data_IF_216595709302
#
_entry.id   IF_216595709302
#
_cell.length_a   1.000
_cell.length_b   1.000
_cell.length_c   1.000
_cell.angle_alpha   90.00
_cell.angle_beta   90.00
_cell.angle_gamma   90.00
#
_symmetry.space_group_name_H-M   'P 1'
#
loop_
_entity.id
_entity.type
_entity.pdbx_description
1 polymer ?
#
# COMPACT_ATOMS: atom_id res chain seq x y z
N UNK A 1 -5.00 -29.98 17.42
CA UNK A 1 -4.76 -28.97 16.91
C UNK A 1 -3.08 -29.28 16.96
N UNK A 2 -2.49 -28.85 15.91
CA UNK A 2 -0.96 -29.09 15.63
C UNK A 2 -0.30 -28.44 15.58
N UNK A 3 0.43 -28.59 17.01
CA UNK A 3 1.89 -27.70 17.01
C UNK A 3 2.64 -27.80 15.71
N UNK A 4 2.96 -26.27 15.08
CA UNK A 4 3.75 -26.37 13.94
C UNK A 4 5.13 -27.07 14.80
N UNK A 5 5.59 -27.83 14.38
CA UNK A 5 6.68 -28.69 15.84
C UNK A 5 7.89 -27.67 15.11
N UNK A 6 9.25 -27.53 16.47
CA UNK A 6 9.84 -26.72 16.06
C UNK A 6 10.88 -27.41 15.25
N UNK A 7 10.86 -28.84 14.90
CA UNK A 7 11.46 -29.30 13.73
C UNK A 7 10.74 -28.34 12.41
N UNK A 8 9.77 -27.89 12.45
CA UNK A 8 9.14 -27.58 10.91
C UNK A 8 9.39 -25.88 10.71
N UNK A 9 9.82 -25.58 11.95
CA UNK A 9 10.55 -24.18 11.99
C UNK A 9 11.89 -24.26 11.72
N UNK A 10 12.43 -24.90 12.18
CA UNK A 10 13.63 -25.05 11.57
C UNK A 10 14.23 -25.43 10.06
N UNK A 11 13.52 -26.63 9.28
CA UNK A 11 13.30 -26.47 8.14
C UNK A 11 13.30 -25.79 7.24
N UNK A 12 12.01 -24.96 8.18
CA UNK A 12 11.46 -23.22 7.50
C UNK A 12 12.92 -22.83 7.13
N UNK A 13 14.01 -22.39 8.23
CA UNK A 13 14.81 -21.65 8.35
C UNK A 13 15.78 -21.90 7.17
N UNK A 14 16.18 -23.27 7.06
CA UNK A 14 17.07 -23.88 5.94
C UNK A 14 16.08 -23.83 4.59
N UNK A 15 15.25 -24.23 4.44
CA UNK A 15 14.71 -23.87 3.02
C UNK A 15 15.09 -22.77 2.56
N UNK A 16 14.89 -21.69 3.36
CA UNK A 16 14.80 -20.07 2.91
C UNK A 16 15.78 -19.64 2.85
N UNK A 17 16.74 -20.36 3.22
CA UNK A 17 18.68 -19.86 3.05
C UNK A 17 19.01 -20.66 1.30
N UNK A 18 18.38 -22.00 1.39
CA UNK A 18 18.94 -22.75 -0.02
C UNK A 18 17.77 -21.45 -1.35
N UNK A 19 16.71 -21.09 -1.18
CA UNK A 19 15.87 -20.52 -2.10
C UNK A 19 16.36 -19.25 -2.33
N UNK A 20 16.86 -18.06 -1.44
CA UNK A 20 17.44 -16.55 -1.68
C UNK A 20 19.05 -16.61 -2.20
N UNK A 21 19.10 -18.02 -3.04
CA UNK A 21 20.41 -18.35 -3.77
C UNK A 21 19.99 -18.54 -4.83
N UNK A 22 18.64 -19.26 -5.85
CA UNK A 22 17.98 -19.58 -6.67
C UNK A 22 17.38 -17.84 -7.11
N UNK A 23 16.62 -17.20 -6.05
CA UNK A 23 16.17 -16.10 -6.74
C UNK A 23 16.82 -14.70 -7.07
N UNK A 24 18.28 -14.92 -6.21
CA UNK A 24 19.10 -13.82 -7.25
C UNK A 24 19.23 -14.52 -8.69
N UNK A 25 19.33 -15.76 -9.03
CA UNK A 25 19.42 -16.12 -10.46
C UNK A 25 18.26 -15.64 -11.36
N UNK A 26 17.08 -15.52 -10.72
CA UNK A 26 15.71 -14.84 -11.61
C UNK A 26 15.84 -13.50 -11.59
N UNK A 27 16.06 -13.06 -10.79
CA UNK A 27 16.16 -11.23 -10.47
C UNK A 27 17.09 -10.97 -11.84
N UNK A 28 18.08 -11.19 -12.20
CA UNK A 28 19.33 -11.20 -13.53
C UNK A 28 18.39 -11.39 -14.80
N UNK A 29 17.85 -12.22 -14.86
CA UNK A 29 17.08 -12.88 -16.47
C UNK A 29 16.02 -11.60 -16.43
N UNK A 30 15.23 -11.48 -15.59
CA UNK A 30 14.17 -10.20 -15.59
C UNK A 30 15.05 -8.60 -15.64
N UNK A 31 16.02 -8.57 -15.29
CA UNK A 31 16.65 -7.00 -15.82
C UNK A 31 17.41 -7.03 -17.02
N UNK A 32 17.83 -8.09 -17.77
CA UNK A 32 18.12 -8.71 -19.00
C UNK A 32 16.70 -8.19 -20.06
N UNK A 33 15.42 -8.83 -19.28
CA UNK A 33 14.30 -8.94 -20.49
C UNK A 33 13.79 -7.19 -20.54
N UNK A 34 13.78 -6.84 -19.60
CA UNK A 34 13.51 -5.35 -19.19
C UNK A 34 13.91 -4.24 -20.18
N UNK A 35 15.66 -4.89 -20.40
CA UNK A 35 16.56 -3.85 -21.34
C UNK A 35 16.14 -4.20 -22.55
N UNK A 36 16.04 -5.47 -23.08
CA UNK A 36 15.49 -5.82 -24.45
C UNK A 36 14.29 -5.37 -25.12
N UNK A 37 13.42 -5.43 -24.07
CA UNK A 37 11.97 -4.92 -24.51
C UNK A 37 11.81 -3.69 -24.69
N UNK A 38 11.39 -2.94 -26.34
CA UNK A 38 11.22 -1.91 -26.50
C UNK A 38 10.35 -1.10 -25.36
N UNK A 39 10.35 0.15 -24.92
CA UNK A 39 9.99 1.18 -24.03
C UNK A 39 8.49 1.05 -24.32
N UNK A 40 7.54 -0.10 -24.20
CA UNK A 40 6.27 -0.07 -24.23
C UNK A 40 5.46 1.12 -22.78
N UNK A 41 4.89 2.03 -23.30
CA UNK A 41 4.56 3.03 -22.42
C UNK A 41 4.58 2.23 -20.86
N UNK A 42 5.49 2.77 -19.80
CA UNK A 42 5.35 2.14 -18.94
C UNK A 42 3.92 1.30 -17.65
N UNK A 43 3.67 3.07 -18.31
CA UNK A 43 2.08 3.00 -17.76
C UNK A 43 1.05 1.91 -18.10
N UNK A 44 1.12 2.24 -19.82
CA UNK A 44 -0.08 1.13 -20.72
C UNK A 44 0.35 -0.83 -20.37
N UNK A 45 1.89 -0.70 -20.26
CA UNK A 45 2.08 -2.14 -19.68
C UNK A 45 1.35 -2.66 -18.06
N UNK A 46 2.01 -1.91 -17.28
CA UNK A 46 1.16 -1.89 -16.16
C UNK A 46 0.11 -2.07 -15.74
N UNK A 47 -1.08 -1.22 -16.61
CA UNK A 47 -2.18 -0.81 -16.84
C UNK A 47 -2.48 -2.55 -17.26
N UNK A 48 -1.94 -3.22 -18.29
CA UNK A 48 -2.87 -4.55 -18.95
C UNK A 48 -2.27 -5.09 -17.98
N UNK A 49 -0.92 -5.84 -16.80
CA UNK A 49 -0.39 -6.35 -16.09
C UNK A 49 -1.88 -6.34 -14.64
N UNK A 50 -2.24 -5.17 -14.54
CA UNK A 50 -2.92 -4.96 -13.52
C UNK A 50 -4.19 -5.68 -13.59
N UNK A 51 -4.68 -5.40 -15.11
CA UNK A 51 -6.48 -6.16 -15.15
C UNK A 51 -6.18 -7.13 -15.68
N UNK A 52 -5.06 -7.92 -16.87
CA UNK A 52 -5.02 -9.31 -17.15
C UNK A 52 -4.43 -10.40 -15.92
N UNK A 53 -3.87 -9.54 -15.29
CA UNK A 53 -3.23 -10.58 -13.69
C UNK A 53 -3.36 -10.84 -12.62
N UNK A 54 -3.95 -9.38 -12.47
CA UNK A 54 -4.18 -9.31 -11.11
C UNK A 54 -3.16 -8.52 -10.41
N UNK A 55 -2.11 -8.37 -10.87
CA UNK A 55 -0.87 -8.01 -10.06
C UNK A 55 0.20 -7.00 -11.63
N UNK A 56 0.80 -6.61 -11.27
CA UNK A 56 1.99 -5.89 -12.24
C UNK A 56 3.25 -6.51 -12.08
N UNK A 57 4.10 -6.73 -12.88
CA UNK A 57 5.16 -7.77 -12.67
C UNK A 57 6.26 -6.97 -11.81
N UNK A 58 6.17 -5.85 -11.58
CA UNK A 58 7.18 -5.42 -10.60
C UNK A 58 6.39 -5.91 -9.09
N UNK A 59 5.32 -6.27 -8.63
CA UNK A 59 4.79 -6.51 -7.55
C UNK A 59 4.81 -8.28 -7.67
N UNK A 60 4.50 -8.64 -8.73
CA UNK A 60 4.95 -9.91 -8.74
C UNK A 60 6.31 -10.53 -8.38
N UNK A 61 7.23 -9.74 -8.19
CA UNK A 61 8.64 -9.95 -7.83
C UNK A 61 8.80 -9.89 -6.87
N UNK A 62 7.89 -9.02 -5.68
CA UNK A 62 7.63 -9.25 -4.31
C UNK A 62 6.91 -10.84 -3.94
N UNK A 63 6.64 -11.86 -4.68
CA UNK A 63 6.18 -13.02 -4.27
C UNK A 63 7.03 -14.06 -4.16
N UNK A 64 6.80 -14.61 -3.08
CA UNK A 64 7.64 -15.97 -2.60
C UNK A 64 6.63 -17.33 -2.14
N UNK A 65 7.59 -18.57 -2.02
CA UNK A 65 6.30 -19.40 -1.55
C UNK A 65 5.57 -19.42 -0.28
N UNK A 66 6.07 -18.59 0.60
CA UNK A 66 5.82 -18.36 1.92
C UNK A 66 4.77 -17.11 1.87
N UNK A 67 4.67 -16.24 0.85
CA UNK A 67 3.22 -15.42 0.49
C UNK A 67 1.89 -15.84 0.81
N UNK A 68 1.63 -17.29 0.44
CA UNK A 68 0.41 -17.84 0.97
C UNK A 68 0.15 -18.18 2.50
N UNK A 69 1.52 -18.77 2.93
CA UNK A 69 1.30 -18.61 4.71
C UNK A 69 1.28 -17.22 4.93
N UNK A 70 1.65 -16.34 4.72
CA UNK A 70 2.27 -15.17 5.59
C UNK A 70 0.33 -14.21 5.21
N UNK A 71 0.08 -14.32 3.88
CA UNK A 71 -0.97 -14.16 3.71
C UNK A 71 -2.20 -14.81 4.68
N UNK A 72 -1.92 -15.77 4.97
CA UNK A 72 -3.05 -16.46 5.52
C UNK A 72 -3.09 -16.54 7.43
N UNK A 73 -1.65 -16.11 7.77
CA UNK A 73 -1.22 -16.53 9.11
C UNK A 73 -1.23 -15.04 9.76
N UNK A 74 -0.70 -13.99 9.17
CA UNK A 74 -0.05 -12.96 9.77
C UNK A 74 -1.08 -11.45 8.97
N UNK A 75 -1.62 -10.54 10.40
CA UNK A 75 -1.91 -9.62 9.67
C UNK A 75 -0.82 -8.51 10.03
N UNK A 76 -1.03 -7.67 9.11
CA UNK A 76 -0.10 -6.52 8.62
C UNK A 76 -0.68 -5.74 9.96
N UNK A 77 0.39 -4.65 10.55
CA UNK A 77 0.37 -3.58 11.83
C UNK A 77 -0.47 -2.35 11.29
N UNK A 78 -1.32 -2.15 11.81
CA UNK A 78 -2.26 -0.70 11.59
C UNK A 78 -3.62 -1.22 10.64
N UNK A 79 -3.83 -2.79 10.47
CA UNK A 79 -4.85 -2.64 10.40
C UNK A 79 -6.11 -3.21 10.71
N UNK A 80 -5.91 -3.19 12.42
CA UNK A 80 -7.46 -2.83 13.26
C UNK A 80 -6.41 -2.09 14.33
N UNK A 81 -7.42 -0.30 14.21
CA UNK A 81 -6.91 0.64 15.23
C UNK A 81 -6.70 0.13 16.31
N UNK A 82 -7.98 -1.03 16.68
CA UNK A 82 -8.09 -1.09 18.17
C UNK A 82 -6.84 -2.14 18.39
N UNK A 83 -6.53 -2.89 17.68
CA UNK A 83 -5.30 -3.76 18.21
C UNK A 83 -3.92 -3.26 18.45
N UNK A 84 -3.53 -1.60 18.23
CA UNK A 84 -2.28 -1.39 17.95
C UNK A 84 -1.75 -1.26 19.18
N UNK A 85 -2.53 -0.91 20.18
CA UNK A 85 -2.02 -1.73 22.14
C UNK A 85 -1.81 -2.90 22.32
N UNK A 86 -2.27 -4.28 21.30
CA UNK A 86 -1.99 -5.38 21.79
C UNK A 86 -0.67 -6.54 21.18
N UNK A 87 0.34 -6.35 21.62
CA UNK A 87 1.17 -7.46 21.42
C UNK A 87 0.81 -8.34 20.62
N UNK A 88 0.71 -8.68 19.18
CA UNK A 88 1.15 -10.58 18.78
C UNK A 88 0.15 -11.13 19.52
N UNK A 89 -1.01 -11.28 19.25
CA UNK A 89 -2.37 -12.21 19.66
C UNK A 89 -2.27 -13.21 18.50
N UNK A 90 -1.73 -14.26 18.45
CA UNK A 90 -1.81 -15.32 17.36
C UNK A 90 -3.28 -15.76 17.41
N UNK A 91 -3.97 -15.11 16.71
CA UNK A 91 -5.64 -15.11 16.92
C UNK A 91 -5.79 -16.83 16.57
N UNK A 92 -6.38 -17.09 17.40
CA UNK A 92 -7.03 -18.51 17.14
C UNK A 92 -8.41 -18.27 16.81
N UNK A 93 -9.34 -17.08 16.57
CA UNK A 93 -10.15 -17.24 16.17
C UNK A 93 -9.72 -16.55 14.20
N UNK A 94 -10.46 -17.39 13.42
CA UNK A 94 -10.48 -17.04 11.82
C UNK A 94 -10.24 -15.59 11.43
N UNK A 95 -9.71 -14.83 10.62
CA UNK A 95 -9.57 -13.45 10.21
C UNK A 95 -10.73 -13.49 9.68
N UNK A 96 -11.61 -12.48 10.18
CA UNK A 96 -12.82 -12.39 9.66
C UNK A 96 -12.73 -10.68 9.38
N UNK A 97 -11.98 -10.72 8.26
CA UNK A 97 -11.43 -9.61 6.92
C UNK A 97 -12.49 -9.14 6.07
N UNK A 98 -13.59 -9.22 6.23
CA UNK A 98 -15.17 -9.30 5.95
C UNK A 98 -15.40 -7.63 5.73
N UNK A 99 -15.04 -6.79 6.92
CA UNK A 99 -15.06 -5.28 7.30
C UNK A 99 -14.21 -4.63 5.93
N UNK A 100 -12.88 -5.12 5.51
CA UNK A 100 -12.30 -4.31 4.87
C UNK A 100 -11.34 -4.80 3.52
N UNK A 101 -12.29 -4.73 2.53
CA UNK A 101 -11.55 -5.82 1.16
C UNK A 101 -10.15 -5.00 0.23
N UNK A 102 -10.56 -3.74 0.84
CA UNK A 102 -9.43 -3.15 0.20
C UNK A 102 -8.10 -3.04 0.60
N UNK A 103 -8.01 -3.05 2.21
CA UNK A 103 -7.07 -3.62 2.58
C UNK A 103 -6.58 -4.88 2.40
N UNK A 104 -7.80 -6.15 2.54
CA UNK A 104 -7.26 -7.49 2.03
C UNK A 104 -6.25 -7.28 0.57
N UNK A 105 -7.24 -6.69 -0.55
CA UNK A 105 -6.38 -6.28 -1.71
C UNK A 105 -5.00 -6.10 -1.51
N UNK A 106 -4.58 -4.92 -0.90
CA UNK A 106 -3.55 -4.17 -0.95
C UNK A 106 -2.61 -4.77 -0.22
N UNK A 107 -3.07 -5.68 1.11
CA UNK A 107 -1.68 -6.96 1.72
C UNK A 107 -1.25 -7.89 0.21
N UNK A 108 -2.72 -7.74 -0.60
CA UNK A 108 -2.34 -9.70 -1.29
C UNK A 108 -0.88 -8.90 -2.39
N UNK A 109 -1.34 -7.37 -2.87
CA UNK A 109 -0.19 -6.73 -3.58
C UNK A 109 1.04 -6.39 -3.22
N UNK A 110 1.12 -6.08 -1.77
CA UNK A 110 2.30 -6.34 -1.19
C UNK A 110 2.94 -7.59 -0.86
N UNK A 111 2.29 -8.76 -0.99
CA UNK A 111 2.75 -10.06 -0.79
C UNK A 111 3.01 -10.81 -2.73
N UNK A 112 3.05 -10.30 -3.47
CA UNK A 112 3.02 -10.63 -4.94
C UNK A 112 1.74 -11.42 -5.31
N UNK A 113 0.94 -11.42 -4.51
CA UNK A 113 -0.18 -12.26 -5.26
C UNK A 113 -1.58 -11.76 -5.93
N UNK A 114 -1.73 -12.24 -6.93
CA UNK A 114 -2.64 -11.46 -7.62
C UNK A 114 -4.19 -11.44 -7.36
N UNK A 115 -4.46 -10.36 -7.79
CA UNK A 115 -5.56 -10.10 -6.90
C UNK A 115 -6.81 -10.98 -7.86
N UNK A 116 -7.77 -10.83 -7.59
CA UNK A 116 -8.82 -11.48 -7.87
C UNK A 116 -9.97 -10.29 -8.97
N UNK A 117 -10.69 -10.79 -9.84
CA UNK A 117 -12.28 -9.68 -10.33
C UNK A 117 -12.57 -8.55 -9.34
N UNK A 118 -12.86 -8.88 -8.16
CA UNK A 118 -13.77 -8.20 -7.24
C UNK A 118 -12.89 -7.10 -6.75
N UNK A 119 -11.43 -7.89 -6.13
CA UNK A 119 -10.11 -6.82 -5.50
C UNK A 119 -9.53 -5.67 -6.39
N UNK A 120 -9.59 -6.12 -7.84
CA UNK A 120 -9.37 -5.31 -9.24
C UNK A 120 -9.56 -3.87 -8.85
N UNK A 121 -10.89 -3.42 -8.49
CA UNK A 121 -11.40 -2.31 -8.41
C UNK A 121 -10.92 -1.20 -7.26
N UNK A 122 -10.18 -1.91 -6.33
CA UNK A 122 -9.06 -1.00 -5.21
C UNK A 122 -7.97 0.01 -5.88
N UNK A 123 -7.72 -0.73 -7.33
CA UNK A 123 -6.42 -0.38 -7.63
C UNK A 123 -6.56 0.30 -9.23
N UNK A 124 -6.02 1.19 -9.46
CA UNK A 124 -5.47 1.86 -10.68
C UNK A 124 -4.35 2.54 -10.83
N UNK A 125 -3.92 2.36 -12.22
CA UNK A 125 -2.47 3.11 -12.39
C UNK A 125 -2.73 4.32 -12.68
N UNK A 126 -2.23 4.85 -11.92
CA UNK A 126 -2.02 6.43 -11.78
C UNK A 126 -1.53 7.36 -13.42
N UNK A 127 -2.53 8.34 -13.72
CA UNK A 127 -1.93 9.14 -14.86
C UNK A 127 -1.16 9.97 -14.39
N UNK A 128 -0.38 10.43 -13.04
CA UNK A 128 0.10 11.46 -12.85
C UNK A 128 1.23 11.19 -12.19
N UNK A 129 2.24 11.11 -11.83
CA UNK A 129 3.26 11.22 -10.62
C UNK A 129 3.75 12.58 -10.19
N UNK A 130 4.76 12.25 -9.27
CA UNK A 130 5.03 13.28 -8.27
C UNK A 130 6.12 14.28 -9.15
N UNK A 131 5.83 15.82 -9.30
CA UNK A 131 7.18 16.55 -9.75
C UNK A 131 7.91 16.65 -9.12
N UNK A 132 8.46 15.73 -8.36
CA UNK A 132 9.99 15.30 -7.40
C UNK A 132 10.67 13.83 -8.09
N UNK A 133 9.59 13.14 -9.24
CA UNK A 133 9.96 11.86 -9.42
C UNK A 133 10.53 12.19 -10.94
N UNK A 134 11.58 11.80 -10.76
CA UNK A 134 12.75 11.96 -12.09
C UNK A 134 12.89 10.30 -13.19
N UNK A 135 12.86 9.61 -12.39
CA UNK A 135 12.34 7.96 -13.19
C UNK A 135 11.29 8.10 -14.00
N UNK A 136 11.74 8.11 -15.41
CA UNK A 136 10.23 8.02 -16.48
C UNK A 136 10.08 6.53 -16.51
N UNK A 137 10.82 5.39 -15.71
CA UNK A 137 10.28 4.23 -15.84
C UNK A 137 9.56 3.92 -14.23
N UNK A 138 9.04 5.07 -13.68
CA UNK A 138 8.44 4.77 -11.92
C UNK A 138 7.00 4.91 -12.79
N UNK A 139 5.91 4.36 -12.50
CA UNK A 139 4.21 4.23 -12.27
C UNK A 139 4.41 4.17 -10.52
N UNK A 140 2.63 4.52 -10.47
CA UNK A 140 2.11 4.89 -9.86
C UNK A 140 0.63 4.06 -9.60
N UNK A 141 0.45 3.65 -8.47
CA UNK A 141 -1.13 3.73 -8.03
C UNK A 141 -2.16 4.64 -7.53
N UNK A 142 -3.24 4.26 -8.09
CA UNK A 142 -4.07 5.05 -7.46
C UNK A 142 -5.67 4.35 -7.30
N UNK A 143 -6.61 5.36 -6.53
CA UNK A 143 -7.81 4.24 -6.16
C UNK A 143 -8.70 4.95 -6.88
N UNK A 144 -9.23 3.98 -7.97
CA UNK A 144 -10.55 4.70 -8.50
C UNK A 144 -11.86 5.37 -7.83
N UNK A 145 -12.11 6.11 -8.23
CA UNK A 145 -13.21 6.20 -7.41
C UNK A 145 -13.87 7.68 -5.91
N UNK A 146 -12.02 7.54 -5.78
CA UNK A 146 -12.19 7.82 -4.20
C UNK A 146 -11.73 9.88 -4.61
N UNK A 147 -11.80 10.06 -5.49
CA UNK A 147 -11.09 11.62 -5.73
C UNK A 147 -12.45 12.33 -4.41
N UNK A 148 -13.76 12.23 -4.71
CA UNK A 148 -14.61 12.81 -3.87
C UNK A 148 -14.51 13.00 -2.40
N UNK A 149 -14.16 11.44 -2.21
CA UNK A 149 -13.81 11.13 -0.69
C UNK A 149 -12.35 12.17 0.22
N UNK A 150 -11.73 12.03 -0.87
CA UNK A 150 -9.94 12.74 -0.83
C UNK A 150 -10.49 14.44 -0.80
N UNK A 151 -11.07 14.57 -1.37
CA UNK A 151 -11.50 16.01 -2.10
C UNK A 151 -12.51 16.78 -0.78
N UNK A 152 -13.19 15.86 -0.19
CA UNK A 152 -14.53 16.51 0.85
C UNK A 152 -13.41 16.25 2.69
N UNK A 153 -12.48 15.33 2.29
CA UNK A 153 -11.76 15.65 3.61
C UNK A 153 -10.66 17.03 3.33
N UNK A 154 -10.17 16.79 1.99
CA UNK A 154 -9.34 17.77 1.93
C UNK A 154 -10.02 19.66 2.52
N UNK A 155 -11.39 19.68 1.73
CA UNK A 155 -11.87 20.71 2.25
C UNK A 155 -12.57 20.80 3.75
N UNK A 156 -12.66 20.16 4.86
CA UNK A 156 -13.28 19.42 6.21
C UNK A 156 -12.17 20.16 6.30
N UNK A 157 -10.43 19.80 5.87
CA UNK A 157 -9.38 20.69 6.96
C UNK A 157 -8.56 21.52 6.60
N UNK A 158 -8.86 21.94 4.94
CA UNK A 158 -7.91 23.20 4.60
C UNK A 158 -7.67 24.36 5.08
N UNK A 159 -8.72 24.96 6.23
CA UNK A 159 -8.80 26.05 6.72
C UNK A 159 -8.43 25.95 8.43
N UNK A 160 -8.15 25.10 8.51
CA UNK A 160 -7.73 24.43 9.94
C UNK A 160 -6.09 25.31 10.06
N UNK A 161 -5.78 25.72 11.10
CA UNK A 161 -4.61 26.27 11.10
C UNK A 161 -3.45 25.30 11.43
N UNK A 162 -2.10 25.67 11.43
CA UNK A 162 -1.02 24.77 12.10
C UNK A 162 -1.55 24.13 13.49
N UNK A 163 -1.99 22.92 13.03
CA UNK A 163 -2.12 21.81 14.42
C UNK A 163 -1.16 21.42 15.10
N UNK A 164 -0.84 21.44 15.92
CA UNK A 164 0.79 20.91 16.37
C UNK A 164 0.04 19.07 16.79
N UNK A 165 1.32 18.39 16.95
CA UNK A 165 0.86 16.93 17.12
C UNK A 165 -0.10 16.41 18.04
N UNK A 166 -0.01 17.57 19.28
CA UNK A 166 -0.79 17.55 20.51
C UNK A 166 -1.87 17.84 20.76
N UNK A 167 -2.33 18.92 19.79
CA UNK A 167 -3.40 19.06 19.54
C UNK A 167 -4.15 18.19 18.59
N UNK A 168 -3.61 18.10 17.31
CA UNK A 168 -4.43 16.71 16.50
C UNK A 168 -4.91 15.57 17.34
N UNK A 169 -3.67 15.05 18.39
CA UNK A 169 -4.05 13.91 19.38
C UNK A 169 -5.17 14.29 20.16
N UNK A 170 -5.35 15.93 20.82
CA UNK A 170 -7.04 15.97 21.24
C UNK A 170 -7.92 15.80 20.76
N UNK A 171 -8.04 16.65 19.47
CA UNK A 171 -8.89 16.39 18.35
C UNK A 171 -9.12 14.89 18.03
N UNK A 172 -8.89 14.15 18.28
CA UNK A 172 -8.94 12.56 17.67
C UNK A 172 -9.39 12.03 18.85
N UNK A 173 -9.31 12.10 20.04
CA UNK A 173 -9.82 11.80 21.53
C UNK A 173 -11.43 12.58 21.26
N UNK A 174 -11.85 13.38 20.17
CA UNK A 174 -13.35 13.77 20.56
C UNK A 174 -13.79 13.36 19.04
N UNK A 175 -13.13 13.21 17.85
CA UNK A 175 -13.22 12.66 16.96
C UNK A 175 -12.74 11.34 16.27
N UNK A 176 -12.81 10.16 16.91
CA UNK A 176 -11.60 8.97 16.91
C UNK A 176 -11.73 8.96 15.27
N UNK A 177 -12.33 8.85 14.31
CA UNK A 177 -12.25 8.87 12.72
C UNK A 177 -11.33 9.72 11.97
N UNK A 178 -11.08 11.01 12.93
CA UNK A 178 -10.03 11.51 11.94
C UNK A 178 -9.06 12.29 12.66
N UNK A 179 -7.89 11.82 12.52
CA UNK A 179 -6.50 11.93 12.68
C UNK A 179 -6.25 12.74 11.73
N UNK A 180 -6.05 14.00 11.89
CA UNK A 180 -5.69 15.18 11.26
C UNK A 180 -4.15 16.06 11.51
N UNK A 181 -3.13 15.90 10.88
CA UNK A 181 -2.01 17.05 11.62
C UNK A 181 -1.64 17.65 10.00
N UNK A 182 -1.80 19.10 10.18
CA UNK A 182 -0.96 20.17 8.79
C UNK A 182 0.03 20.83 9.33
N UNK A 183 1.00 20.73 8.58
CA UNK A 183 2.05 21.47 8.41
C UNK A 183 1.76 22.07 7.00
N UNK A 184 3.01 23.22 7.13
CA UNK A 184 3.25 24.51 6.23
C UNK A 184 3.35 23.64 4.66
N UNK A 185 3.87 22.52 4.59
CA UNK A 185 3.81 21.83 3.36
C UNK A 185 3.00 20.85 3.05
N UNK A 186 1.83 20.17 4.13
CA UNK A 186 1.10 18.74 3.47
C UNK A 186 0.22 18.93 4.95
N UNK A 187 -0.40 18.45 4.66
CA UNK A 187 -1.73 17.66 5.03
C UNK A 187 -1.43 16.07 5.68
N UNK A 188 -1.53 15.51 6.75
CA UNK A 188 -2.32 13.83 6.89
C UNK A 188 -3.22 13.83 7.21
N UNK A 189 -4.03 12.86 6.71
CA UNK A 189 -5.41 12.34 6.93
C UNK A 189 -5.39 10.73 7.29
N UNK A 190 -6.48 10.22 7.68
CA UNK A 190 -6.57 9.13 8.48
C UNK A 190 -7.83 8.83 7.23
N UNK A 191 -7.64 7.63 6.65
CA UNK A 191 -8.16 7.15 5.28
C UNK A 191 -9.71 6.65 6.32
N UNK A 192 -10.42 7.33 6.71
CA UNK A 192 -11.67 7.27 6.97
C UNK A 192 -12.95 6.69 5.86
N UNK A 193 -12.24 6.23 4.52
CA UNK A 193 -13.27 5.61 4.05
C UNK A 193 -13.71 4.55 4.33
N UNK A 194 -14.87 3.57 3.68
CA UNK A 194 -15.54 2.59 3.54
C UNK A 194 -14.21 1.68 3.61
N UNK A 195 -13.30 1.18 2.81
CA UNK A 195 -12.45 0.65 2.15
C UNK A 195 -11.02 1.31 3.19
N UNK A 196 -10.57 1.83 3.58
CA UNK A 196 -9.83 2.11 4.83
C UNK A 196 -8.25 1.66 3.96
N UNK A 197 -8.17 1.41 3.00
CA UNK A 197 -6.79 1.07 1.88
C UNK A 197 -5.71 1.77 2.55
N UNK A 198 -5.25 2.69 2.36
CA UNK A 198 -4.14 3.48 2.87
C UNK A 198 -3.80 3.63 4.40
N UNK A 199 -4.86 3.59 5.48
CA UNK A 199 -4.60 4.21 6.92
C UNK A 199 -4.28 5.87 6.87
N UNK A 200 -2.50 5.75 6.15
CA UNK A 200 -2.38 7.46 6.38
C UNK A 200 -1.72 8.08 5.72
N UNK A 201 -2.36 8.69 4.41
CA UNK A 201 -2.19 9.29 3.90
C UNK A 201 -1.69 11.35 3.78
N UNK A 202 -0.60 11.34 2.43
CA UNK A 202 -0.51 12.80 2.71
C UNK A 202 -1.60 13.59 1.69
N UNK A 203 -1.60 14.48 1.86
CA UNK A 203 -2.37 16.02 1.16
C UNK A 203 -1.58 16.61 1.10
N UNK A 204 -1.34 17.37 -0.66
CA UNK A 204 -0.22 18.31 -0.87
C UNK A 204 -1.20 19.97 -1.87
N UNK A 205 -1.53 20.65 -1.45
CA UNK A 205 -1.72 21.80 -3.11
C UNK A 205 -0.60 22.30 -4.12
N UNK A 206 -0.94 21.95 -5.04
CA UNK A 206 0.13 22.43 -6.19
C UNK A 206 -1.00 22.80 -7.58
N UNK A 207 0.11 23.22 -8.68
CA UNK A 207 -0.32 23.83 -9.48
C UNK A 207 0.58 23.61 -10.98
N UNK A 208 0.22 23.39 -11.66
CA UNK A 208 0.53 23.04 -12.92
C UNK A 208 -0.08 23.70 -14.25
N UNK A 209 -0.26 23.43 -15.26
CA UNK A 209 -0.19 23.62 -16.54
C UNK A 209 -1.92 23.62 -17.03
N UNK A 210 -2.62 22.17 -16.29
CA UNK A 210 -3.82 21.75 -16.07
C UNK A 210 -4.78 22.91 -14.49
N UNK A 211 -4.24 23.39 -14.10
CA UNK A 211 -4.40 24.44 -12.82
C UNK A 211 -4.37 24.07 -12.00
N UNK A 212 -5.05 24.24 -10.42
CA UNK A 212 -4.75 24.60 -9.26
C UNK A 212 -4.97 22.76 -8.76
N UNK A 213 -4.38 21.49 -8.22
CA UNK A 213 -4.55 20.55 -7.59
C UNK A 213 -4.36 20.07 -6.23
N UNK A 214 -5.00 18.92 -6.15
CA UNK A 214 -4.53 18.32 -4.47
C UNK A 214 -3.77 17.04 -5.42
N UNK A 215 -2.74 17.04 -4.48
CA UNK A 215 -2.29 15.23 -4.99
C UNK A 215 -1.92 14.75 -3.72
N UNK A 216 -2.35 13.44 -3.22
CA UNK A 216 -2.31 12.54 -2.50
C UNK A 216 -1.09 11.28 -2.43
N UNK A 217 -0.51 11.08 -1.34
CA UNK A 217 0.25 10.19 -0.83
C UNK A 217 0.31 9.23 0.03
N UNK A 218 -0.06 8.06 -0.16
CA UNK A 218 0.63 7.03 0.65
C UNK A 218 1.80 7.05 1.99
N UNK A 219 1.12 7.21 3.11
CA UNK A 219 2.95 7.22 3.77
C UNK A 219 3.13 5.64 4.01
N UNK A 220 2.86 4.63 3.57
CA UNK A 220 2.96 3.37 3.61
C UNK A 220 3.26 2.91 5.25
N UNK A 221 1.99 3.21 5.83
CA UNK A 221 2.51 2.15 7.62
C UNK A 221 1.79 1.15 7.55
N UNK A 222 2.10 0.53 6.13
CA UNK A 222 2.36 -1.03 6.21
C UNK A 222 3.07 -1.83 6.60
N UNK A 223 3.18 -2.01 8.02
CA UNK A 223 4.49 -2.76 8.50
C UNK A 223 3.75 -4.07 8.85
N UNK A 224 4.35 -5.18 8.12
CA UNK A 224 4.35 -6.73 8.20
C UNK A 224 5.02 -7.31 9.29
N UNK A 225 4.06 -7.09 10.80
CA UNK A 225 4.21 -7.53 11.50
C UNK A 225 5.64 -7.48 12.78
N UNK A 226 5.56 -6.27 13.09
CA UNK A 226 6.65 -5.29 13.53
C UNK A 226 7.96 -6.48 13.78
N UNK A 227 7.98 -7.08 12.76
CA UNK A 227 9.14 -7.90 12.94
C UNK A 227 10.17 -7.21 11.38
N UNK A 228 11.43 -7.89 11.05
CA UNK A 228 11.89 -7.33 10.04
C UNK A 228 11.88 -8.16 8.66
N UNK A 229 10.47 -9.00 8.58
CA UNK A 229 9.98 -9.65 7.54
C UNK A 229 9.99 -8.75 6.44
N UNK A 230 9.82 -7.32 6.51
CA UNK A 230 9.85 -6.50 5.24
C UNK A 230 11.37 -6.56 4.09
N UNK A 231 12.19 -7.26 5.13
CA UNK A 231 13.36 -7.48 4.25
C UNK A 231 13.23 -8.87 3.66
N UNK A 232 12.78 -9.76 3.37
CA UNK A 232 12.49 -11.07 3.46
C UNK A 232 11.15 -10.98 2.24
N UNK A 233 9.92 -10.65 2.18
CA UNK A 233 8.75 -10.67 1.90
C UNK A 233 8.30 -9.56 1.41
N UNK A 234 7.54 -9.63 0.13
CA UNK A 234 6.57 -8.72 0.02
C UNK A 234 7.34 -7.60 -0.70
N UNK A 235 6.82 -7.00 -1.17
CA UNK A 235 7.43 -5.51 -2.45
C UNK A 235 6.13 -4.45 -2.03
N UNK A 236 6.59 -2.96 -1.24
CA UNK A 236 6.33 -1.99 -1.47
C UNK A 236 5.84 -1.27 -2.71
N UNK A 237 4.28 -0.80 -2.75
CA UNK A 237 4.20 -0.22 -3.62
C UNK A 237 3.66 1.06 -3.47
N UNK A 238 3.79 2.32 -4.10
CA UNK A 238 3.86 3.55 -4.07
C UNK A 238 2.17 4.18 -4.49
N UNK A 239 1.59 4.78 -3.51
CA UNK A 239 0.10 5.43 -4.14
C UNK A 239 0.24 6.71 -4.62
N UNK A 240 -0.42 7.02 -5.41
CA UNK A 240 -0.06 8.62 -5.86
C UNK A 240 -1.08 9.16 -6.68
N UNK A 241 -1.79 9.86 -6.65
CA UNK A 241 -2.78 10.80 -7.78
C UNK A 241 -2.44 12.21 -7.60
N UNK A 242 -3.37 13.30 -8.66
CA UNK A 242 -3.58 14.50 -8.53
C UNK A 242 -4.96 14.49 -8.65
N UNK A 243 -5.83 15.44 -8.14
CA UNK A 243 -7.28 15.60 -8.41
C UNK A 243 -7.17 17.33 -8.72
N UNK A 244 -7.45 17.37 -9.50
CA UNK A 244 -7.44 18.65 -10.64
C UNK A 244 -8.43 19.83 -9.48
N UNK A 245 -8.82 21.05 -8.96
CA UNK A 245 -9.30 21.53 -8.18
C UNK A 245 -10.43 22.41 -9.81
N UNK A 246 -11.53 22.07 -9.82
CA UNK A 246 -12.65 22.79 -10.55
C UNK A 246 -12.05 24.34 -10.40
N UNK A 247 -12.20 25.14 -11.41
CA UNK A 247 -12.23 26.41 -11.46
C UNK A 247 -13.29 27.02 -11.67
#
# INVERSE_FOLDING_TARGET
MNEISRRDFVKFALASSALFALEKNMHFIDSVVDRILPEDNIIERARRELKENGITREQARGYSFLSPIIYKYIQPFNYDPEQQWFKIKYHSKLRDFTAMPGREAAWKMYLGIPLNEQERKFFEISETRPAKEKNPAKYYYCFPNKEEDILSAYNKFKDYGDVNVRQAAQIAYYEPQVLYCKTKDYMIIWDSTKDHIMGKFKVMKGKDDKGEYISYYDIWDLEPGGFSLSLLFGKPFEIYNRIYLKK
#
